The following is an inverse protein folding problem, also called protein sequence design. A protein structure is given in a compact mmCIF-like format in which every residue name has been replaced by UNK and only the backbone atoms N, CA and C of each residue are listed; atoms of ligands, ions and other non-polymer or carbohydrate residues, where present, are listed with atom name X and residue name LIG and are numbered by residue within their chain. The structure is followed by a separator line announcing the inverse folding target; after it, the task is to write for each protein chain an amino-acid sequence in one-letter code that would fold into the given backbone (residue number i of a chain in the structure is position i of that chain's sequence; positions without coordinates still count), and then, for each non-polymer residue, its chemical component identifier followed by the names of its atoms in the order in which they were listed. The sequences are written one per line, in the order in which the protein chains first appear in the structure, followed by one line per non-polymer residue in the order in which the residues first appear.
data_IF_595925789815
#
_entry.id   IF_595925789815
#
_cell.length_a   1.000
_cell.length_b   1.000
_cell.length_c   1.000
_cell.angle_alpha   90.00
_cell.angle_beta   90.00
_cell.angle_gamma   90.00
#
_symmetry.space_group_name_H-M   'P 1'
#
loop_
_entity.id
_entity.type
_entity.pdbx_description
1 polymer ?
#
# COMPACT_ATOMS: atom_id res chain seq x y z
N UNK A 1 10.76 5.29 -14.48
CA UNK A 1 10.59 6.39 -13.13
C UNK A 1 8.55 6.33 -12.95
N UNK A 2 8.31 6.58 -14.25
CA UNK A 2 7.03 7.35 -14.45
C UNK A 2 5.62 6.10 -13.98
N UNK A 3 5.92 4.55 -14.00
CA UNK A 3 5.00 3.30 -13.98
C UNK A 3 4.55 2.65 -12.78
N UNK A 4 4.98 3.52 -11.81
CA UNK A 4 4.59 3.17 -10.38
C UNK A 4 3.14 4.09 -10.45
N UNK A 5 2.24 2.78 -9.70
CA UNK A 5 0.84 3.04 -9.56
C UNK A 5 0.82 4.12 -8.41
N UNK A 6 1.41 4.48 -8.03
CA UNK A 6 1.76 5.43 -6.61
C UNK A 6 2.76 6.59 -6.78
N UNK A 7 2.97 7.02 -8.20
CA UNK A 7 3.41 8.15 -8.39
C UNK A 7 2.97 9.40 -8.07
N UNK A 8 3.58 10.58 -8.38
CA UNK A 8 2.18 11.68 -7.91
C UNK A 8 0.91 11.93 -8.98
N UNK A 9 1.20 11.24 -10.38
CA UNK A 9 0.55 11.93 -11.73
C UNK A 9 -0.82 10.53 -11.06
N UNK A 10 -0.50 9.48 -10.99
CA UNK A 10 -1.84 8.72 -10.50
C UNK A 10 -2.40 8.63 -9.36
N UNK A 11 -1.82 8.86 -7.61
CA UNK A 11 -2.49 10.16 -6.81
C UNK A 11 -3.08 10.92 -7.35
N UNK A 12 -3.07 12.37 -7.99
CA UNK A 12 -4.15 12.83 -8.33
C UNK A 12 -5.09 12.77 -9.21
N UNK A 13 -5.21 11.72 -10.27
CA UNK A 13 -5.96 10.91 -10.36
C UNK A 13 -6.86 9.91 -9.53
N UNK A 14 -6.43 9.16 -8.71
CA UNK A 14 -7.20 8.70 -7.81
C UNK A 14 -8.25 9.25 -7.12
N UNK A 15 -7.29 10.62 -7.03
CA UNK A 15 -8.32 11.61 -5.62
C UNK A 15 -9.58 12.07 -6.70
N UNK A 16 -9.58 12.48 -7.85
CA UNK A 16 -10.77 12.70 -8.82
C UNK A 16 -11.88 11.73 -8.91
N UNK A 17 -11.73 10.17 -8.81
CA UNK A 17 -12.39 9.17 -8.58
C UNK A 17 -12.55 8.93 -7.08
N UNK A 18 -11.77 9.52 -6.31
CA UNK A 18 -12.24 8.94 -4.85
C UNK A 18 -13.36 9.45 -4.10
N UNK A 19 -14.88 9.06 -3.45
CA UNK A 19 -15.29 9.69 -2.37
C UNK A 19 -14.53 10.70 -1.51
N UNK A 20 -15.04 11.72 -1.03
CA UNK A 20 -14.99 12.32 -0.34
C UNK A 20 -14.08 11.21 1.05
N UNK A 21 -13.01 11.72 1.77
CA UNK A 21 -12.49 10.67 2.94
C UNK A 21 -12.15 9.66 2.58
N UNK A 22 -11.91 9.23 0.97
CA UNK A 22 -11.65 7.93 0.71
C UNK A 22 -10.71 7.21 1.13
N UNK A 23 -10.44 6.00 1.11
CA UNK A 23 -8.86 5.38 1.89
C UNK A 23 -8.20 4.62 0.74
N UNK A 24 -7.38 4.47 0.29
CA UNK A 24 -6.60 3.70 -0.90
C UNK A 24 -5.70 3.05 0.27
N UNK A 25 -5.82 1.61 -0.28
CA UNK A 25 -5.33 0.53 0.13
C UNK A 25 -4.00 0.08 -0.82
N UNK A 26 -2.80 -0.44 -0.26
CA UNK A 26 -1.95 -0.63 -1.53
C UNK A 26 -1.12 -2.01 -1.20
N UNK A 27 -1.34 -2.99 -1.07
CA UNK A 27 -0.77 -4.15 -1.26
C UNK A 27 0.25 -4.73 -2.05
N UNK A 28 1.33 -5.28 -1.51
CA UNK A 28 2.47 -5.42 -1.94
C UNK A 28 3.62 -6.30 -1.75
N UNK A 29 4.24 -7.09 -2.95
CA UNK A 29 5.69 -7.83 -2.55
C UNK A 29 6.57 -6.72 -2.39
N UNK A 30 7.01 -6.09 -3.74
CA UNK A 30 7.94 -4.40 -3.76
C UNK A 30 7.87 -3.69 -2.59
N UNK A 31 9.01 -4.49 -1.56
CA UNK A 31 9.20 -3.19 -0.48
C UNK A 31 9.93 -2.10 -0.95
N UNK A 32 10.54 -2.34 -1.85
CA UNK A 32 11.29 -0.99 -2.51
C UNK A 32 10.04 -0.22 -3.30
N UNK A 33 9.03 -0.41 -3.29
CA UNK A 33 7.22 0.07 -3.55
C UNK A 33 7.29 0.81 -2.57
N UNK A 34 7.39 -0.01 -1.47
CA UNK A 34 6.13 0.55 0.12
C UNK A 34 6.93 1.43 0.39
N UNK A 35 8.02 1.33 0.86
CA UNK A 35 9.27 2.35 0.92
C UNK A 35 9.01 3.90 0.02
N UNK A 36 8.99 3.74 -1.12
CA UNK A 36 9.03 4.99 -1.80
C UNK A 36 7.63 5.45 -1.90
N UNK A 37 6.39 4.52 -1.47
CA UNK A 37 5.33 5.35 -1.51
C UNK A 37 4.85 5.53 0.13
N UNK A 38 5.61 5.18 0.96
CA UNK A 38 5.60 5.78 2.54
C UNK A 38 6.41 7.34 2.65
N UNK A 39 7.74 7.35 2.05
CA UNK A 39 8.28 8.33 1.57
C UNK A 39 7.59 10.11 1.03
N UNK A 40 6.79 8.68 -0.51
CA UNK A 40 6.21 10.13 -0.93
C UNK A 40 4.90 10.64 -0.21
N UNK A 41 4.62 9.74 0.57
CA UNK A 41 2.92 10.31 1.21
C UNK A 41 3.54 11.12 2.63
N UNK A 42 4.25 11.10 3.13
CA UNK A 42 5.12 11.66 4.35
C UNK A 42 5.61 12.90 3.73
N UNK A 43 6.43 13.16 2.51
CA UNK A 43 6.95 14.19 2.22
C UNK A 43 5.76 15.34 1.32
N UNK A 44 4.30 14.58 1.67
CA UNK A 44 3.27 15.39 0.65
C UNK A 44 1.86 15.61 2.18
N UNK A 45 2.64 15.34 3.13
CA UNK A 45 1.77 15.40 4.28
C UNK A 45 0.25 14.64 4.17
N UNK A 46 0.31 13.84 3.43
CA UNK A 46 -0.83 12.65 3.38
C UNK A 46 -0.93 11.82 4.69
N UNK A 47 -2.08 11.64 4.75
CA UNK A 47 -2.79 10.55 6.13
C UNK A 47 -1.88 9.02 6.27
N UNK A 48 -1.43 8.70 6.91
CA UNK A 48 -1.15 7.10 6.86
C UNK A 48 -1.75 7.00 7.84
N UNK A 49 -2.84 5.78 7.94
CA UNK A 49 -3.87 5.12 8.68
C UNK A 49 -2.99 4.06 9.38
N UNK A 50 -2.12 3.08 8.38
CA UNK A 50 -1.64 1.99 8.35
C UNK A 50 -0.49 2.03 7.64
N UNK A 51 0.52 1.05 8.07
CA UNK A 51 1.28 1.20 7.32
C UNK A 51 2.29 -0.27 8.09
N UNK A 52 2.37 -1.70 7.41
CA UNK A 52 2.65 -3.01 8.03
C UNK A 52 3.71 -3.56 6.78
N UNK A 53 5.31 -3.99 7.46
CA UNK A 53 6.52 -4.27 6.23
C UNK A 53 6.20 -5.44 6.36
N UNK A 54 5.74 -6.69 7.05
CA UNK A 54 5.23 -8.04 6.88
C UNK A 54 3.68 -8.52 7.56
N UNK A 55 2.60 -8.35 6.44
CA UNK A 55 1.08 -8.46 6.61
C UNK A 55 0.99 -10.06 7.42
N UNK A 56 2.02 -11.54 7.20
CA UNK A 56 1.60 -12.37 7.80
C UNK A 56 2.49 -12.85 9.13
N UNK A 57 3.73 -11.76 9.21
CA UNK A 57 4.36 -12.35 10.26
C UNK A 57 3.93 -11.19 11.20
N UNK A 58 3.87 -10.04 10.95
CA UNK A 58 3.80 -8.66 12.15
C UNK A 58 2.24 -8.95 12.49
N UNK A 59 1.84 -9.21 14.04
CA UNK A 59 0.22 -8.72 14.48
C UNK A 59 0.25 -7.12 13.89
N UNK A 60 -1.21 -7.06 14.29
CA UNK A 60 -2.12 -5.83 13.84
C UNK A 60 -2.71 -5.46 12.67
N UNK A 61 -2.50 -6.59 11.77
CA UNK A 61 -2.82 -6.85 10.07
C UNK A 61 -4.40 -6.80 9.86
N UNK A 62 -4.89 -5.97 9.14
CA UNK A 62 -6.39 -6.33 9.26
C UNK A 62 -6.99 -7.27 8.66
N UNK A 63 -7.69 -8.08 8.96
CA UNK A 63 -8.01 -9.13 8.83
C UNK A 63 -8.48 -9.67 7.33
N UNK A 64 -9.01 -8.91 6.62
CA UNK A 64 -9.95 -8.48 5.66
C UNK A 64 -8.56 -8.58 4.76
N UNK A 65 -7.35 -8.09 5.24
CA UNK A 65 -6.02 -7.79 3.90
C UNK A 65 -5.47 -9.23 3.89
N UNK A 66 -5.64 -9.88 5.02
CA UNK A 66 -4.50 -11.45 5.01
C UNK A 66 -5.14 -12.77 4.80
N UNK A 67 -6.71 -12.51 4.53
CA UNK A 67 -7.78 -13.41 4.41
C UNK A 67 -8.04 -13.22 3.18
N UNK A 68 -7.80 -12.23 1.84
CA UNK A 68 -7.67 -12.80 0.85
C UNK A 68 -6.57 -12.73 0.10
N UNK A 69 -5.90 -14.04 -0.27
CA UNK A 69 -4.41 -13.86 -0.97
C UNK A 69 -4.74 -14.51 -2.31
N UNK A 70 -4.26 -13.14 -3.43
CA UNK A 70 -3.65 -13.77 -4.79
C UNK A 70 -2.58 -14.99 -4.77
N UNK A 71 -3.03 -15.53 -6.32
CA UNK A 71 -2.08 -16.74 -6.98
C UNK A 71 -0.36 -16.28 -6.57
N UNK A 72 -0.08 -14.74 -6.89
CA UNK A 72 1.22 -14.21 -7.11
C UNK A 72 1.77 -14.50 -5.66
N UNK A 73 0.71 -14.21 -4.41
CA UNK A 73 1.15 -13.78 -3.30
C UNK A 73 1.67 -15.10 -2.40
N UNK A 74 1.08 -16.43 -2.93
CA UNK A 74 1.49 -17.46 -2.77
C UNK A 74 2.52 -18.16 -2.84
N UNK A 75 2.97 -17.76 -4.09
CA UNK A 75 4.36 -18.00 -4.33
C UNK A 75 5.47 -17.11 -4.10
N UNK A 76 5.50 -15.99 -3.71
CA UNK A 76 6.02 -15.10 -2.96
C UNK A 76 6.51 -15.40 -1.56
N UNK A 77 5.52 -15.77 -0.84
CA UNK A 77 5.38 -16.11 0.69
C UNK A 77 6.04 -17.37 0.42
N UNK A 78 5.81 -18.30 -0.28
CA UNK A 78 7.00 -20.01 -0.50
C UNK A 78 8.43 -19.57 -0.79
N UNK A 79 9.03 -18.36 -1.67
CA UNK A 79 9.91 -17.81 -1.62
C UNK A 79 10.50 -16.86 -0.88
N UNK A 80 9.72 -16.77 0.93
CA UNK A 80 10.41 -15.92 2.20
C UNK A 80 9.79 -14.55 1.61
N UNK A 81 9.44 -14.02 0.81
CA UNK A 81 9.30 -12.20 0.26
C UNK A 81 7.98 -11.98 1.27
N UNK A 82 8.21 -11.33 2.25
CA UNK A 82 7.04 -10.20 2.65
C UNK A 82 6.54 -9.81 1.89
N UNK A 83 5.09 -9.97 2.07
CA UNK A 83 3.63 -9.23 1.57
C UNK A 83 3.91 -7.80 2.28
N UNK A 84 3.93 -6.42 1.70
CA UNK A 84 3.63 -5.36 2.99
C UNK A 84 2.22 -4.58 2.17
N UNK A 85 1.95 -3.59 3.63
CA UNK A 85 0.64 -3.17 3.20
C UNK A 85 0.99 -1.71 3.89
N UNK A 86 -0.02 -0.85 2.95
CA UNK A 86 -0.36 0.71 3.60
C UNK A 86 -1.75 0.75 3.42
N UNK A 87 -2.14 1.67 4.17
CA UNK A 87 -3.71 2.47 3.75
C UNK A 87 -3.09 4.01 4.45
N UNK A 88 -3.64 4.70 3.50
CA UNK A 88 -3.47 6.13 3.62
C UNK A 88 -4.70 6.74 2.83
N UNK A 89 -4.91 8.39 3.23
CA UNK A 89 -5.96 9.11 2.80
C UNK A 89 -4.48 10.13 1.60
N UNK A 90 -5.38 10.59 0.90
CA UNK A 90 -4.90 11.76 0.29
C UNK A 90 -5.61 13.04 0.94
N UNK A 91 -4.80 14.23 1.45
CA UNK A 91 -5.00 15.68 1.14
C UNK A 91 -5.93 15.90 0.21
N UNK A 92 -7.22 16.70 0.88
CA UNK A 92 -8.14 17.16 0.22
C UNK A 92 -7.41 18.47 -1.01
#
# INVERSE_FOLDING_TARGET
RKHRLTNPEFLARYKEILIPNGILHLKTDSQFLHGYTLGLLQGRGDEILYANHDIYRNEGSPEAVTSIQTFYENQYLQEGKPITYIQFRLQP
#
